data_IF_902795885603
#
_entry.id   IF_902795885603
#
_cell.length_a   1.000
_cell.length_b   1.000
_cell.length_c   1.000
_cell.angle_alpha   90.00
_cell.angle_beta   90.00
_cell.angle_gamma   90.00
#
_symmetry.space_group_name_H-M   'P 1'
#
loop_
_entity.id
_entity.type
_entity.pdbx_description
1 polymer ?
#
# COMPACT_ATOMS: atom_id res chain seq x y z
N UNK A 1 3.57 -29.11 -22.93
CA UNK A 1 4.81 -27.75 -23.30
C UNK A 1 4.20 -26.49 -22.06
N UNK A 2 4.37 -26.42 -21.40
CA UNK A 2 4.27 -25.10 -20.67
C UNK A 2 5.77 -24.55 -21.36
N UNK A 3 5.79 -22.93 -21.67
CA UNK A 3 7.14 -22.45 -22.00
C UNK A 3 7.51 -21.74 -20.75
N UNK A 4 9.18 -21.92 -20.45
CA UNK A 4 9.45 -21.47 -19.49
C UNK A 4 9.26 -19.82 -19.62
N UNK A 5 9.47 -19.51 -18.68
CA UNK A 5 8.67 -17.43 -18.36
C UNK A 5 10.34 -17.23 -18.32
N UNK A 6 11.26 -16.96 -19.20
CA UNK A 6 12.78 -16.66 -19.42
C UNK A 6 12.55 -15.36 -19.41
N UNK A 7 12.84 -14.29 -19.21
CA UNK A 7 12.67 -12.75 -19.17
C UNK A 7 12.21 -12.27 -18.57
N UNK A 8 12.21 -11.36 -17.58
CA UNK A 8 11.53 -10.66 -16.90
C UNK A 8 11.67 -9.37 -18.07
N UNK A 9 10.43 -9.18 -18.28
CA UNK A 9 10.05 -8.13 -19.29
C UNK A 9 10.06 -6.61 -18.67
N UNK A 10 10.73 -5.76 -19.16
CA UNK A 10 10.55 -4.29 -18.62
C UNK A 10 9.67 -4.14 -18.39
N UNK A 11 8.96 -3.70 -17.23
CA UNK A 11 7.11 -3.22 -16.95
C UNK A 11 6.93 -1.75 -18.02
N UNK A 12 6.35 -1.45 -18.43
CA UNK A 12 5.92 0.07 -19.18
C UNK A 12 5.97 0.88 -17.93
N UNK A 13 6.06 2.19 -18.79
CA UNK A 13 6.20 3.20 -17.63
C UNK A 13 5.33 3.82 -16.44
N UNK A 14 4.36 2.61 -16.74
CA UNK A 14 3.15 3.13 -16.16
C UNK A 14 2.80 2.05 -14.67
N UNK A 15 3.47 1.02 -15.01
CA UNK A 15 3.78 -0.12 -14.39
C UNK A 15 4.85 0.32 -13.32
N UNK A 16 5.91 0.61 -14.31
CA UNK A 16 6.95 0.89 -12.84
C UNK A 16 6.86 2.01 -12.06
N UNK A 17 5.67 3.23 -12.78
CA UNK A 17 5.06 4.31 -11.74
C UNK A 17 4.48 3.60 -10.55
N UNK A 18 3.88 2.70 -10.38
CA UNK A 18 2.88 1.86 -9.20
C UNK A 18 3.98 1.24 -8.36
N UNK A 19 4.82 0.88 -9.25
CA UNK A 19 6.19 0.31 -8.31
C UNK A 19 7.08 1.12 -7.71
N UNK A 20 7.51 2.53 -8.29
CA UNK A 20 8.09 3.25 -7.72
C UNK A 20 7.51 3.68 -6.85
N UNK A 21 5.86 3.75 -6.43
CA UNK A 21 5.27 4.58 -5.20
C UNK A 21 5.37 3.84 -4.16
N UNK A 22 5.37 2.04 -4.48
CA UNK A 22 5.62 1.17 -3.48
C UNK A 22 6.80 1.31 -2.43
N UNK A 23 8.27 2.15 -2.89
CA UNK A 23 9.30 1.98 -2.68
C UNK A 23 9.02 3.61 -1.32
N UNK A 24 8.41 4.17 -2.09
CA UNK A 24 7.96 5.79 -1.20
C UNK A 24 7.12 5.37 -0.19
N UNK A 25 5.92 4.33 -0.36
CA UNK A 25 5.00 3.82 0.74
C UNK A 25 5.98 3.26 1.80
N UNK A 26 6.62 2.20 1.23
CA UNK A 26 7.55 1.33 2.21
C UNK A 26 8.41 2.39 2.90
N UNK A 27 8.97 3.67 2.16
CA UNK A 27 9.99 4.52 3.46
C UNK A 27 9.11 4.83 4.40
N UNK A 28 7.61 5.48 3.80
CA UNK A 28 6.84 5.90 4.92
C UNK A 28 6.11 4.67 6.10
N UNK A 29 6.76 3.99 5.73
CA UNK A 29 5.88 2.50 6.70
C UNK A 29 7.06 2.33 7.31
N UNK A 30 8.31 2.68 7.05
CA UNK A 30 9.67 2.20 8.28
C UNK A 30 9.32 3.45 8.63
N UNK A 31 9.03 4.75 8.70
CA UNK A 31 9.25 5.94 9.69
C UNK A 31 7.69 5.77 10.47
N UNK A 32 6.71 5.43 10.17
CA UNK A 32 5.64 4.86 11.33
C UNK A 32 6.01 3.99 11.90
N UNK A 33 6.44 3.26 11.72
CA UNK A 33 7.00 2.25 12.47
C UNK A 33 8.16 2.35 13.44
N UNK A 34 9.44 3.30 12.87
CA UNK A 34 10.12 4.24 14.18
C UNK A 34 9.67 4.77 15.00
N UNK A 35 8.48 5.72 14.61
CA UNK A 35 8.06 6.34 15.49
C UNK A 35 7.04 5.80 16.55
N UNK A 36 6.20 4.49 15.90
CA UNK A 36 5.38 3.88 16.66
C UNK A 36 6.71 3.06 18.28
N UNK A 37 7.91 2.83 18.10
CA UNK A 37 8.76 2.29 18.35
C UNK A 37 9.82 3.18 19.47
N UNK A 38 9.73 4.35 19.10
CA UNK A 38 9.89 5.67 19.89
C UNK A 38 9.26 5.98 21.32
N UNK A 39 8.02 5.74 20.84
CA UNK A 39 6.49 6.54 21.18
C UNK A 39 6.62 5.15 22.49
N UNK A 40 6.87 3.73 22.12
CA UNK A 40 7.12 2.52 23.48
C UNK A 40 7.99 3.28 24.05
N UNK A 41 9.06 3.36 24.21
CA UNK A 41 10.59 4.06 24.74
C UNK A 41 10.16 5.13 25.68
N UNK A 42 9.40 5.94 24.93
CA UNK A 42 9.18 7.45 25.56
C UNK A 42 8.60 7.64 27.25
N UNK A 43 9.13 7.78 28.42
CA UNK A 43 8.41 7.83 29.71
C UNK A 43 7.94 8.97 30.25
N UNK A 44 8.40 10.31 29.40
CA UNK A 44 8.03 11.66 29.45
C UNK A 44 6.76 11.45 28.47
N UNK A 45 5.87 12.36 29.80
CA UNK A 45 4.25 12.55 28.54
C UNK A 45 4.21 13.59 27.67
N UNK A 46 4.79 14.51 28.12
CA UNK A 46 5.09 15.87 26.89
C UNK A 46 5.62 15.32 25.48
N UNK A 47 6.82 14.67 25.51
CA UNK A 47 7.21 13.69 24.55
C UNK A 47 6.38 12.89 23.60
N UNK A 48 6.30 11.91 24.43
CA UNK A 48 4.88 10.67 23.86
C UNK A 48 3.77 11.76 23.28
N UNK A 49 3.39 12.73 24.01
CA UNK A 49 2.38 13.32 23.24
C UNK A 49 2.39 14.19 21.79
N UNK A 50 3.97 14.66 22.00
CA UNK A 50 4.27 14.88 20.44
C UNK A 50 4.62 13.93 19.67
N UNK A 51 4.92 13.02 20.23
CA UNK A 51 5.31 11.45 19.08
C UNK A 51 4.27 10.99 18.58
N UNK A 52 3.10 11.27 19.41
CA UNK A 52 1.66 10.85 18.60
C UNK A 52 0.98 12.30 17.72
N UNK A 53 1.71 13.13 18.11
CA UNK A 53 1.03 13.96 16.82
C UNK A 53 1.13 14.09 15.69
N UNK A 54 3.05 13.89 15.89
CA UNK A 54 4.01 13.38 14.65
C UNK A 54 3.32 11.94 13.42
N UNK A 55 3.07 10.81 14.74
CA UNK A 55 2.93 9.54 13.90
C UNK A 55 1.66 10.02 13.30
N UNK A 56 0.16 10.55 14.17
CA UNK A 56 -0.58 11.19 13.50
C UNK A 56 -0.38 11.90 11.85
N UNK A 57 0.20 12.53 12.04
CA UNK A 57 0.76 13.57 10.94
C UNK A 57 1.10 12.78 9.90
N UNK A 58 2.18 12.04 9.95
CA UNK A 58 2.82 11.14 9.10
C UNK A 58 1.99 9.91 8.30
N UNK A 59 0.79 9.35 9.68
CA UNK A 59 0.02 8.41 9.50
C UNK A 59 -1.05 8.57 8.17
N UNK A 60 -1.79 9.85 8.29
CA UNK A 60 -2.34 10.84 7.40
C UNK A 60 -1.95 10.85 6.40
N UNK A 61 -0.76 11.48 6.07
CA UNK A 61 -0.40 11.40 4.52
C UNK A 61 0.20 10.56 4.34
N UNK A 62 0.30 9.67 4.97
CA UNK A 62 0.65 7.96 4.15
C UNK A 62 -0.57 7.52 4.21
N UNK A 63 -1.81 7.74 4.36
CA UNK A 63 -2.76 7.47 4.02
C UNK A 63 -3.46 7.75 2.63
N UNK A 64 -3.18 9.28 2.35
CA UNK A 64 -2.97 9.49 1.00
C UNK A 64 -2.91 9.16 0.24
N UNK A 65 -1.47 9.18 0.56
CA UNK A 65 -0.96 8.43 -0.54
C UNK A 65 -1.12 7.01 -1.19
N UNK A 66 -1.29 6.59 0.01
CA UNK A 66 -2.39 4.76 -0.15
C UNK A 66 -3.21 4.89 -0.90
N UNK A 67 -3.85 5.56 -0.65
CA UNK A 67 -5.56 6.02 -1.12
C UNK A 67 -5.29 6.24 -2.79
N UNK A 68 -4.60 7.18 -3.09
CA UNK A 68 -3.97 7.51 -4.52
C UNK A 68 -3.63 6.75 -5.62
N UNK A 69 -3.10 5.67 -4.83
CA UNK A 69 -2.05 4.76 -5.27
C UNK A 69 -3.39 3.35 -5.84
N UNK A 70 -3.93 3.14 -4.78
CA UNK A 70 -4.69 1.63 -4.84
C UNK A 70 -5.87 2.74 -5.90
N UNK A 71 -6.26 3.66 -5.87
CA UNK A 71 -7.25 4.09 -7.18
C UNK A 71 -6.80 4.24 -8.39
N UNK A 72 -5.24 4.24 -8.70
CA UNK A 72 -4.54 3.92 -9.70
C UNK A 72 -4.58 2.92 -9.99
N UNK A 73 -4.88 1.64 -9.58
CA UNK A 73 -5.09 0.45 -9.38
C UNK A 73 -7.02 0.14 -9.58
N UNK A 74 -7.55 0.30 -8.84
CA UNK A 74 -8.89 -0.23 -9.02
C UNK A 74 -9.58 0.48 -10.24
N UNK A 75 -9.24 1.77 -10.37
CA UNK A 75 -10.31 2.98 -11.52
C UNK A 75 -9.18 2.92 -12.89
N UNK A 76 -8.07 2.48 -12.76
CA UNK A 76 -7.36 2.26 -14.38
C UNK A 76 -6.91 1.72 -14.40
N UNK A 77 -6.42 0.69 -13.50
CA UNK A 77 -5.78 -0.66 -14.04
C UNK A 77 -6.52 -1.96 -14.09
N UNK A 78 -7.01 -2.44 -13.13
CA UNK A 78 -7.87 -3.11 -12.80
C UNK A 78 -8.89 -3.47 -14.40
N UNK A 79 -9.66 -2.60 -14.59
CA UNK A 79 -10.43 -2.14 -15.82
C UNK A 79 -10.08 -2.92 -17.18
N UNK A 80 -8.71 -2.13 -17.41
CA UNK A 80 -7.79 -2.90 -18.18
C UNK A 80 -7.59 -4.75 -18.39
N UNK A 81 -7.13 -4.93 -16.73
CA UNK A 81 -6.72 -6.50 -16.86
C UNK A 81 -8.06 -7.15 -17.27
N UNK A 82 -9.07 -6.80 -16.38
CA UNK A 82 -10.59 -7.40 -16.80
C UNK A 82 -10.62 -7.56 -18.21
N UNK A 83 -10.12 -7.06 -19.19
CA UNK A 83 -10.43 -7.56 -20.73
C UNK A 83 -9.95 -8.53 -21.08
N UNK A 84 -9.00 -9.70 -19.83
CA UNK A 84 -7.88 -10.51 -20.70
C UNK A 84 -8.62 -11.51 -19.64
N UNK A 85 -8.87 -11.60 -18.15
CA UNK A 85 -9.11 -12.38 -17.27
C UNK A 85 -10.52 -11.93 -16.53
N UNK A 86 -10.55 -13.43 -15.86
CA UNK A 86 -12.00 -12.86 -15.28
C UNK A 86 -12.08 -12.30 -14.00
N UNK A 87 -12.61 -11.36 -14.04
CA UNK A 87 -12.38 -10.18 -12.34
C UNK A 87 -13.05 -10.71 -11.41
N UNK A 88 -14.55 -11.31 -11.52
CA UNK A 88 -14.76 -11.74 -9.92
C UNK A 88 -14.18 -12.87 -9.55
N UNK A 89 -13.33 -13.66 -9.91
CA UNK A 89 -12.46 -15.03 -9.66
C UNK A 89 -11.05 -15.24 -10.39
N UNK A 90 -10.52 -14.72 -9.29
CA UNK A 90 -9.13 -14.28 -10.03
C UNK A 90 -8.46 -13.51 -8.98
N UNK A 91 -7.15 -13.11 -9.55
CA UNK A 91 -6.17 -12.04 -8.75
C UNK A 91 -6.62 -10.63 -8.74
N UNK A 92 -7.67 -10.16 -9.19
CA UNK A 92 -7.79 -9.03 -9.12
C UNK A 92 -8.91 -8.90 -8.12
N UNK A 93 -10.22 -10.29 -8.00
CA UNK A 93 -10.77 -10.46 -6.90
C UNK A 93 -10.24 -10.23 -5.70
N UNK A 94 -8.56 -11.08 -5.83
CA UNK A 94 -8.02 -11.14 -4.51
C UNK A 94 -7.13 -9.98 -3.92
N UNK A 95 -6.98 -9.09 -4.90
CA UNK A 95 -6.05 -7.69 -4.48
C UNK A 95 -6.91 -6.73 -3.79
N UNK A 96 -8.43 -6.93 -4.75
CA UNK A 96 -9.81 -5.74 -4.52
C UNK A 96 -9.97 -6.44 -2.50
N UNK A 97 -10.36 -7.61 -2.36
CA UNK A 97 -10.28 -8.19 -1.06
C UNK A 97 -9.00 -7.03 0.02
N UNK A 98 -7.86 -8.05 -0.44
CA UNK A 98 -6.90 -6.77 0.07
C UNK A 98 -6.92 -5.47 0.47
N UNK A 99 -7.14 -4.72 -0.73
CA UNK A 99 -7.49 -3.60 -0.45
C UNK A 99 -8.60 -3.17 0.39
N UNK A 100 -9.50 -4.06 0.78
CA UNK A 100 -10.27 -3.74 2.10
C UNK A 100 -10.14 -4.13 3.35
N UNK A 101 -9.31 -5.56 3.13
CA UNK A 101 -8.53 -5.74 4.46
C UNK A 101 -7.40 -4.92 5.16
N UNK A 102 -6.78 -3.90 4.31
CA UNK A 102 -5.93 -3.22 4.46
C UNK A 102 -6.78 -1.77 4.53
N UNK A 103 -7.49 -1.30 3.79
CA UNK A 103 -8.21 -0.48 4.21
C UNK A 103 -8.75 -0.26 5.76
N UNK A 104 -9.41 -1.28 5.98
CA UNK A 104 -9.98 -1.66 7.65
C UNK A 104 -8.78 -1.48 8.50
N UNK A 105 -7.57 -2.13 8.36
CA UNK A 105 -6.54 -2.42 9.62
C UNK A 105 -6.29 -0.98 9.54
N UNK A 106 -5.63 0.04 8.44
CA UNK A 106 -5.39 1.02 8.86
C UNK A 106 -6.30 2.46 9.37
N UNK A 107 -7.78 2.13 9.24
CA UNK A 107 -8.34 2.68 10.13
C UNK A 107 -8.57 2.81 11.09
N UNK A 108 -8.38 1.20 11.53
CA UNK A 108 -8.28 1.02 12.68
C UNK A 108 -7.28 1.55 13.55
N UNK A 109 -5.62 1.26 13.23
CA UNK A 109 -4.74 2.01 13.68
C UNK A 109 -5.11 3.74 13.79
N UNK A 110 -5.54 4.28 12.68
CA UNK A 110 -6.41 5.86 12.86
C UNK A 110 -6.87 6.41 13.35
N UNK A 111 -7.90 5.55 13.95
CA UNK A 111 -8.37 5.90 15.24
C UNK A 111 -7.70 5.23 16.79
N UNK A 112 -6.86 5.15 16.90
CA UNK A 112 -6.16 4.82 18.10
C UNK A 112 -5.29 6.02 18.47
N UNK A 113 -5.18 6.35 17.10
CA UNK A 113 -3.54 7.34 17.19
C UNK A 113 -4.43 8.76 17.49
N UNK A 114 -5.60 9.13 16.54
CA UNK A 114 -6.81 10.04 16.76
C UNK A 114 -6.88 10.54 18.10
N UNK A 115 -6.96 9.25 19.19
CA UNK A 115 -7.74 9.45 20.59
C UNK A 115 -6.63 10.26 21.37
N UNK A 116 -5.32 10.67 21.21
CA UNK A 116 -4.00 11.04 21.25
C UNK A 116 -3.91 10.25 22.98
N UNK A 117 -4.06 9.19 23.05
CA UNK A 117 -4.24 8.71 24.72
C UNK A 117 -2.76 8.00 24.64
N UNK A 118 -2.11 8.75 25.72
CA UNK A 118 -0.12 8.18 25.79
C UNK A 118 -0.21 7.57 26.95
N UNK A 119 -1.35 6.90 27.40
CA UNK A 119 -1.32 5.72 28.43
C UNK A 119 -0.46 4.61 27.62
N UNK A 120 0.69 4.18 28.30
CA UNK A 120 1.56 2.66 27.99
C UNK A 120 0.43 1.69 27.28
N UNK A 121 -0.38 1.13 27.43
CA UNK A 121 -1.54 0.35 27.11
C UNK A 121 -1.95 0.67 25.96
N UNK A 122 -2.22 2.02 25.44
CA UNK A 122 -2.62 2.69 24.14
C UNK A 122 -1.99 3.13 23.36
N UNK A 123 -0.42 3.15 23.53
CA UNK A 123 0.74 3.15 22.84
C UNK A 123 1.00 1.75 22.53
N UNK A 124 1.05 0.70 23.04
CA UNK A 124 1.16 -0.36 22.68
C UNK A 124 0.02 -1.69 21.64
N UNK A 125 -0.93 -0.72 21.63
CA UNK A 125 -2.20 -1.19 20.75
C UNK A 125 -1.81 -0.11 19.37
N UNK A 126 -1.40 1.11 19.31
CA UNK A 126 -0.55 2.03 18.51
C UNK A 126 -0.17 1.41 17.50
N UNK A 127 0.89 0.60 18.27
CA UNK A 127 2.31 -0.06 17.75
C UNK A 127 2.21 -1.50 16.83
N UNK A 128 1.21 -2.74 18.12
CA UNK A 128 0.88 -3.82 17.44
C UNK A 128 -0.42 -3.54 16.47
N UNK A 129 -1.34 -2.50 16.08
CA UNK A 129 -1.99 -2.34 15.29
C UNK A 129 -1.29 -2.29 13.68
N UNK A 130 -0.34 -0.64 13.98
CA UNK A 130 0.42 -0.49 12.88
C UNK A 130 1.53 -1.19 11.83
N UNK A 131 2.10 -2.57 13.35
CA UNK A 131 3.38 -3.38 12.73
C UNK A 131 1.97 -4.24 12.06
N UNK A 132 0.67 -4.73 11.84
CA UNK A 132 -0.01 -5.72 11.48
C UNK A 132 -0.87 -4.92 10.16
N UNK A 133 -0.63 -3.85 9.75
CA UNK A 133 -0.89 -3.08 8.58
C UNK A 133 0.16 -2.80 7.17
N UNK A 134 1.18 -2.92 8.46
CA UNK A 134 2.67 -3.13 7.46
C UNK A 134 2.99 -4.43 7.02
N UNK A 135 2.61 -5.41 7.64
CA UNK A 135 2.82 -6.53 7.33
C UNK A 135 1.52 -7.10 6.33
N UNK A 136 0.11 -6.62 6.30
CA UNK A 136 -0.21 -6.59 5.52
C UNK A 136 -0.16 -5.97 3.91
N UNK A 137 0.19 -4.93 4.24
CA UNK A 137 0.86 -4.18 2.79
C UNK A 137 1.97 -4.65 2.26
N UNK A 138 3.17 -5.11 3.12
CA UNK A 138 4.43 -5.23 2.31
C UNK A 138 3.98 -6.95 1.16
N UNK A 139 3.04 -7.74 1.88
CA UNK A 139 2.87 -8.91 1.48
C UNK A 139 1.38 -8.37 -0.29
N UNK A 140 1.35 -7.69 -0.08
CA UNK A 140 0.14 -7.09 -1.28
C UNK A 140 0.98 -6.28 -2.14
N UNK A 141 1.50 -5.24 -1.59
CA UNK A 141 2.70 -4.89 -2.50
C UNK A 141 3.99 -6.11 -3.32
N UNK A 142 4.09 -7.52 -2.27
CA UNK A 142 4.96 -8.44 -3.16
C UNK A 142 4.13 -9.19 -4.07
N UNK A 143 2.75 -9.41 -3.92
CA UNK A 143 2.04 -9.73 -5.10
C UNK A 143 1.76 -8.91 -6.49
N UNK A 144 1.85 -7.62 -6.12
CA UNK A 144 1.63 -7.14 -6.98
C UNK A 144 2.69 -6.84 -8.30
N UNK A 145 3.69 -6.71 -7.51
CA UNK A 145 5.01 -6.72 -7.94
C UNK A 145 5.87 -8.03 -8.66
N UNK A 146 5.25 -9.22 -7.83
CA UNK A 146 5.49 -10.31 -8.57
C UNK A 146 4.73 -11.38 -9.51
N UNK A 147 3.48 -10.95 -9.43
CA UNK A 147 2.57 -11.48 -10.45
C UNK A 147 1.61 -10.48 -11.20
N UNK A 148 1.05 -9.48 -10.50
CA UNK A 148 0.11 -8.99 -10.81
C UNK A 148 0.19 -7.78 -11.92
N UNK A 149 1.27 -6.79 -11.46
CA UNK A 149 2.33 -6.03 -12.35
C UNK A 149 2.91 -6.65 -14.10
N UNK A 150 3.88 -8.11 -14.01
CA UNK A 150 4.38 -8.79 -14.87
C UNK A 150 3.32 -9.46 -15.67
N UNK A 151 1.84 -9.77 -15.01
CA UNK A 151 0.77 -10.34 -16.06
C UNK A 151 0.27 -9.12 -16.93
N UNK A 152 -0.10 -8.02 -16.05
CA UNK A 152 -0.44 -6.82 -17.09
C UNK A 152 1.13 -6.49 -18.24
N UNK A 153 1.43 -6.50 -17.57
CA UNK A 153 2.56 -5.97 -18.74
C UNK A 153 2.62 -7.13 -19.90
N UNK A 154 2.09 -8.39 -19.41
CA UNK A 154 2.04 -9.31 -20.90
C UNK A 154 1.10 -9.24 -21.59
N UNK A 155 -0.78 -8.84 -20.84
CA UNK A 155 -1.74 -8.71 -21.44
C UNK A 155 -2.12 -7.73 -21.77
N UNK A 156 -1.73 -6.13 -21.71
CA UNK A 156 -1.80 -5.16 -22.41
C UNK A 156 -1.38 -4.76 -23.41
N UNK A 157 -2.11 -4.38 -24.28
CA UNK A 157 -1.40 -3.75 -25.65
C UNK A 157 -1.03 -2.62 -25.10
N UNK A 158 -0.10 -2.27 -26.28
CA UNK A 158 0.85 -0.96 -26.02
C UNK A 158 -0.33 0.78 -26.47
N UNK A 159 -1.36 0.15 -26.88
CA UNK A 159 -2.26 1.02 -26.46
C UNK A 159 -3.11 1.90 -25.09
N UNK A 160 -3.33 0.29 -24.33
CA UNK A 160 -3.59 0.45 -23.22
C UNK A 160 -2.75 1.00 -21.99
N UNK A 161 -1.35 0.46 -22.54
CA UNK A 161 0.21 1.32 -21.50
C UNK A 161 0.24 2.15 -22.12
N UNK A 162 0.06 3.18 -23.29
CA UNK A 162 0.40 4.59 -23.55
C UNK A 162 -1.18 4.99 -22.55
N UNK A 163 -2.65 4.64 -22.33
CA UNK A 163 -3.25 5.25 -21.90
C UNK A 163 -3.36 5.60 -20.45
N UNK A 164 -2.22 3.84 -19.79
CA UNK A 164 -2.33 4.27 -18.33
C UNK A 164 -1.05 5.19 -18.16
N UNK A 165 -0.51 5.26 -19.21
CA UNK A 165 0.75 6.52 -19.25
C UNK A 165 0.06 7.90 -19.26
N UNK A 166 -0.85 7.70 -19.71
CA UNK A 166 -1.90 9.35 -20.11
C UNK A 166 -2.35 9.71 -18.12
N UNK A 167 -2.67 8.55 -17.66
CA UNK A 167 -4.23 8.58 -16.72
C UNK A 167 -3.14 8.64 -15.45
N UNK A 168 -1.71 8.34 -15.39
CA UNK A 168 -0.50 8.42 -14.26
C UNK A 168 0.04 9.43 -14.02
N UNK A 169 -0.27 10.72 -15.29
CA UNK A 169 0.58 11.94 -15.44
C UNK A 169 0.35 12.85 -14.28
N UNK A 170 -0.21 12.78 -13.23
CA UNK A 170 0.04 13.78 -11.63
C UNK A 170 0.65 13.52 -10.79
#
# INVERSE_FOLDING_TARGET
MMQEFEGRRKLCPALEKLKDEHLSLAEQMNELVHLANNLKSTAEPTKRKKGLTELHELASSFRTELEKHSRREEEDLYPLIANYIEREMGPIAAMEEEHDLIHESLMSFMRIVEKEKSAPGEVEAVHTHLLKSVEILMEHFYKEESVLFPMAEYVLSDAEKEQLRVLFQD
#
